data_IF_614529710587
#
_entry.id   IF_614529710587
#
_cell.length_a   1.000
_cell.length_b   1.000
_cell.length_c   1.000
_cell.angle_alpha   90.00
_cell.angle_beta   90.00
_cell.angle_gamma   90.00
#
_symmetry.space_group_name_H-M   'P 1'
#
loop_
_entity.id
_entity.type
_entity.pdbx_description
1 polymer ?
#
# COMPACT_ATOMS: atom_id res chain seq x y z
N UNK A 1 -5.69 20.77 5.78
CA UNK A 1 -5.85 20.72 4.36
C UNK A 1 -4.29 21.04 3.51
N UNK A 2 -3.28 21.43 3.80
CA UNK A 2 -1.83 20.91 3.60
C UNK A 2 -1.62 20.08 4.49
N UNK A 3 -1.54 18.65 5.30
CA UNK A 3 -1.19 17.74 5.64
C UNK A 3 -1.86 16.69 5.07
N UNK A 4 -3.36 16.73 4.10
CA UNK A 4 -3.78 16.08 3.74
C UNK A 4 -3.17 16.24 1.92
N UNK A 5 -2.58 17.34 1.52
CA UNK A 5 -2.32 17.61 0.66
C UNK A 5 -0.53 16.90 0.70
N UNK A 6 0.24 17.31 1.96
CA UNK A 6 1.17 16.41 1.74
C UNK A 6 1.17 14.98 1.43
N UNK A 7 0.37 14.40 2.02
CA UNK A 7 0.42 13.30 1.93
C UNK A 7 0.31 12.48 1.00
N UNK A 8 -0.95 13.03 0.32
CA UNK A 8 -1.08 12.88 -1.34
C UNK A 8 0.34 12.77 -2.30
N UNK A 9 1.33 13.80 -1.61
CA UNK A 9 2.19 13.97 -2.83
C UNK A 9 3.18 13.08 -2.56
N UNK A 10 3.34 12.90 -0.96
CA UNK A 10 4.45 11.63 -0.58
C UNK A 10 3.48 10.37 -0.87
N UNK A 11 2.53 10.26 -1.22
CA UNK A 11 1.48 8.69 -1.71
C UNK A 11 2.13 8.27 -3.17
N UNK A 12 2.13 9.84 -3.94
CA UNK A 12 1.99 9.48 -5.55
C UNK A 12 3.85 9.38 -5.83
N UNK A 13 4.90 10.23 -4.76
CA UNK A 13 6.33 9.91 -5.13
C UNK A 13 6.74 8.56 -4.83
N UNK A 14 5.77 7.70 -3.69
CA UNK A 14 6.15 6.35 -3.47
C UNK A 14 5.84 5.18 -4.33
N UNK A 15 4.37 5.67 -4.73
CA UNK A 15 3.93 4.95 -5.76
C UNK A 15 4.64 4.69 -7.59
N UNK A 16 5.20 5.93 -7.78
CA UNK A 16 6.33 6.24 -8.72
C UNK A 16 7.99 5.79 -8.24
N UNK A 17 7.92 5.07 -7.00
CA UNK A 17 8.91 4.24 -6.88
C UNK A 17 9.52 2.93 -7.43
N UNK A 18 11.12 2.80 -7.81
CA UNK A 18 11.54 1.43 -8.64
C UNK A 18 11.77 0.56 -7.20
N UNK A 19 11.44 0.58 -6.14
CA UNK A 19 11.48 -0.29 -4.87
C UNK A 19 10.13 -1.13 -4.59
N UNK A 20 9.76 -2.13 -5.02
CA UNK A 20 8.55 -2.92 -4.38
C UNK A 20 7.92 -2.86 -3.44
N UNK A 21 8.51 -2.07 -2.03
CA UNK A 21 8.45 -1.81 -0.96
C UNK A 21 7.58 -0.80 -0.54
N UNK A 22 8.47 -0.12 -0.86
CA UNK A 22 8.42 1.99 -1.55
C UNK A 22 6.64 2.12 -2.06
N UNK A 23 6.50 1.09 -3.19
CA UNK A 23 5.22 0.97 -4.29
C UNK A 23 4.37 0.81 -3.47
N UNK A 24 4.00 -0.47 -2.19
CA UNK A 24 3.05 -1.01 -1.30
C UNK A 24 2.82 0.15 -0.39
N UNK A 25 3.96 0.37 0.42
CA UNK A 25 3.85 1.80 1.47
C UNK A 25 3.15 2.82 0.76
N UNK A 26 3.67 3.28 -0.74
CA UNK A 26 3.15 4.29 -1.28
C UNK A 26 1.39 3.83 -1.61
N UNK A 27 0.95 2.42 -1.76
CA UNK A 27 -0.23 2.32 -2.02
C UNK A 27 -1.62 2.71 -0.61
N UNK A 28 -0.63 1.87 0.33
CA UNK A 28 -1.20 2.25 1.96
C UNK A 28 -1.23 3.50 2.04
N UNK A 29 -0.29 4.39 2.07
CA UNK A 29 -0.43 5.58 2.43
C UNK A 29 -1.45 6.28 1.99
N UNK A 30 -1.72 6.17 0.33
CA UNK A 30 -2.79 6.77 -0.51
C UNK A 30 -4.01 6.62 -0.19
N UNK A 31 -4.52 5.31 0.71
CA UNK A 31 -5.67 4.99 0.90
C UNK A 31 -5.79 5.69 2.41
N UNK A 32 -4.75 5.80 3.37
CA UNK A 32 -4.99 6.55 4.62
C UNK A 32 -5.29 8.29 4.01
N UNK A 33 -4.42 8.56 3.02
CA UNK A 33 -5.25 10.05 2.65
C UNK A 33 -6.05 10.42 2.31
N UNK A 34 -7.21 9.47 1.34
CA UNK A 34 -8.47 9.56 1.10
C UNK A 34 -9.32 9.53 2.06
N UNK A 35 -8.77 8.40 3.22
CA UNK A 35 -9.95 8.23 4.38
C UNK A 35 -9.92 9.34 5.16
N UNK A 36 -9.06 10.13 5.43
CA UNK A 36 -8.62 11.45 6.20
C UNK A 36 -9.11 12.81 5.26
N UNK A 37 -9.21 12.42 4.06
CA UNK A 37 -10.21 13.76 3.48
C UNK A 37 -11.68 13.29 3.45
N UNK A 38 -12.54 12.46 3.09
CA UNK A 38 -13.40 11.57 3.44
C UNK A 38 -14.01 12.20 4.79
N UNK A 39 -13.56 11.80 5.90
CA UNK A 39 -13.44 12.30 7.51
C UNK A 39 -13.83 14.02 7.66
N UNK A 40 -12.40 14.63 6.84
CA UNK A 40 -12.62 16.16 6.93
C UNK A 40 -13.66 16.62 6.12
N UNK A 41 -14.26 16.04 5.25
CA UNK A 41 -15.21 16.39 4.25
C UNK A 41 -16.22 16.36 4.84
N UNK A 42 -16.96 15.64 5.40
CA UNK A 42 -18.23 15.13 6.14
C UNK A 42 -18.66 15.97 7.60
N UNK A 43 -19.86 15.98 7.80
CA UNK A 43 -19.71 16.35 9.50
C UNK A 43 -19.42 15.39 10.29
N UNK A 44 -18.88 15.95 11.39
CA UNK A 44 -18.06 14.98 12.36
C UNK A 44 -19.26 13.82 13.04
N UNK A 45 -20.47 14.18 13.07
CA UNK A 45 -21.98 13.50 13.73
C UNK A 45 -22.67 12.61 12.24
N UNK A 46 -22.35 12.67 10.82
CA UNK A 46 -22.64 11.50 9.97
C UNK A 46 -22.36 9.96 10.36
N UNK A 47 -22.78 9.78 10.12
CA UNK A 47 -22.28 7.68 10.34
C UNK A 47 -22.34 7.50 8.92
N UNK A 48 -23.28 7.79 8.15
CA UNK A 48 -22.51 7.58 6.65
C UNK A 48 -20.59 7.64 6.08
N UNK A 49 -20.13 8.50 6.38
CA UNK A 49 -18.76 8.71 5.89
C UNK A 49 -17.86 7.83 6.89
N UNK A 50 -18.43 7.58 8.10
CA UNK A 50 -17.65 6.65 9.09
C UNK A 50 -17.79 5.16 8.36
N UNK A 51 -19.03 4.82 8.07
CA UNK A 51 -19.43 3.41 7.78
C UNK A 51 -18.11 3.11 6.43
N UNK A 52 -18.51 4.13 5.25
CA UNK A 52 -17.87 3.87 4.71
C UNK A 52 -16.36 3.72 4.54
N UNK A 53 -15.30 4.81 5.48
CA UNK A 53 -13.84 4.67 5.80
C UNK A 53 -13.83 3.26 6.30
N UNK A 54 -14.89 2.47 7.72
CA UNK A 54 -14.37 0.88 7.68
C UNK A 54 -13.96 0.06 6.84
N UNK A 55 -15.69 0.25 5.67
CA UNK A 55 -15.30 -0.46 4.52
C UNK A 55 -14.07 -0.42 3.62
N UNK A 56 -13.68 0.94 3.22
CA UNK A 56 -12.27 0.83 3.29
C UNK A 56 -11.02 0.31 3.52
N UNK A 57 -10.79 0.72 5.30
CA UNK A 57 -9.90 0.21 5.36
C UNK A 57 -9.96 -1.91 5.62
N UNK A 58 -11.33 -1.62 5.69
CA UNK A 58 -10.71 -3.65 5.61
C UNK A 58 -10.52 -4.19 4.17
N UNK A 59 -10.75 -3.22 3.16
CA UNK A 59 -10.66 -3.48 1.89
C UNK A 59 -9.35 -3.31 1.59
N UNK A 60 -8.89 -2.26 1.98
CA UNK A 60 -7.31 -1.58 2.18
C UNK A 60 -6.38 -2.92 2.45
N UNK A 61 -6.43 -3.28 4.15
CA UNK A 61 -5.58 -4.60 4.58
C UNK A 61 -5.33 -5.80 3.76
N UNK A 62 -6.97 -6.05 3.42
CA UNK A 62 -7.15 -7.10 2.29
C UNK A 62 -5.96 -7.42 1.17
N UNK A 63 -5.87 -6.42 0.79
CA UNK A 63 -5.81 -5.82 -0.88
C UNK A 63 -4.03 -5.97 -0.58
N UNK A 64 -3.47 -5.30 0.50
CA UNK A 64 -2.33 -4.92 1.23
C UNK A 64 -1.65 -5.99 1.56
N UNK A 65 -2.63 -7.45 2.30
CA UNK A 65 -1.79 -8.51 2.30
C UNK A 65 -1.62 -9.52 1.35
N UNK A 66 -2.19 -9.39 0.16
CA UNK A 66 -2.15 -9.81 -1.07
C UNK A 66 -0.74 -9.12 -1.83
N UNK A 67 -0.98 -8.05 -1.76
CA UNK A 67 0.71 -7.31 -2.19
C UNK A 67 2.21 -7.96 -1.40
N UNK A 68 1.56 -8.15 -0.19
CA UNK A 68 2.71 -7.97 0.11
C UNK A 68 3.34 -9.48 0.34
N UNK A 69 2.21 -10.70 0.39
CA UNK A 69 2.87 -11.91 0.19
C UNK A 69 3.50 -11.77 -1.26
N UNK A 70 2.59 -11.43 -2.15
CA UNK A 70 2.93 -11.46 -3.58
C UNK A 70 4.77 -10.95 -3.85
N UNK A 71 4.89 -9.40 -2.56
CA UNK A 71 6.08 -8.65 -3.11
C UNK A 71 7.25 -9.71 -2.39
N UNK A 72 6.45 -10.95 -1.31
CA UNK A 72 7.86 -11.44 -0.85
C UNK A 72 8.56 -12.58 -1.94
N UNK A 73 6.92 -13.59 -2.27
CA UNK A 73 7.44 -14.68 -2.98
C UNK A 73 7.54 -13.93 -4.56
N UNK A 74 7.90 -12.88 -4.85
CA UNK A 74 8.64 -12.33 -6.06
C UNK A 74 9.93 -12.73 -5.56
N UNK A 75 10.49 -11.80 -4.64
CA UNK A 75 12.13 -11.74 -4.14
C UNK A 75 12.34 -13.36 -3.82
N UNK A 76 11.37 -14.02 -3.60
CA UNK A 76 12.00 -15.76 -3.39
C UNK A 76 12.06 -16.19 -4.65
N UNK A 77 11.64 -16.25 -5.17
CA UNK A 77 11.58 -16.79 -6.57
C UNK A 77 13.14 -16.44 -7.51
N UNK A 78 13.51 -15.25 -7.45
CA UNK A 78 14.68 -14.85 -8.12
C UNK A 78 15.61 -15.06 -7.00
N UNK A 79 15.69 -15.40 -5.59
CA UNK A 79 16.88 -15.86 -4.83
C UNK A 79 16.94 -17.61 -4.84
N UNK A 80 15.94 -18.60 -5.64
CA UNK A 80 16.15 -19.83 -6.04
C UNK A 80 16.43 -20.32 -7.45
N UNK A 81 16.97 -19.53 -8.22
CA UNK A 81 17.09 -19.28 -9.49
C UNK A 81 18.85 -19.23 -9.41
N UNK A 82 19.46 -18.30 -8.40
CA UNK A 82 20.90 -18.30 -8.04
C UNK A 82 21.76 -19.48 -7.36
N UNK A 83 20.62 -20.14 -6.62
CA UNK A 83 21.10 -21.23 -5.89
C UNK A 83 21.33 -22.99 -6.26
N UNK A 84 20.46 -22.77 -7.81
CA UNK A 84 20.28 -23.73 -8.66
C UNK A 84 21.61 -23.87 -9.70
N UNK A 85 22.20 -22.61 -10.42
CA UNK A 85 23.19 -22.12 -11.06
C UNK A 85 24.54 -22.65 -10.00
N UNK A 86 24.54 -22.62 -8.41
CA UNK A 86 25.88 -22.84 -7.80
C UNK A 86 25.95 -24.21 -7.83
N UNK A 87 24.58 -25.05 -7.92
CA UNK A 87 24.79 -26.67 -8.08
C UNK A 87 24.95 -27.41 -9.07
N UNK A 88 24.91 -26.56 -10.04
CA UNK A 88 24.88 -27.20 -11.41
C UNK A 88 26.94 -27.22 -11.90
N UNK A 89 27.51 -26.23 -11.01
CA UNK A 89 29.15 -25.98 -11.00
C UNK A 89 29.56 -27.13 -10.65
N UNK A 90 29.70 -27.90 -9.52
CA UNK A 90 30.17 -29.56 -8.96
C UNK A 90 29.74 -30.38 -9.57
#
# INVERSE_FOLDING_TARGET
MVIIALLFAASMWLVLSKDWLRLIIGISLLGHATNLYILKSGSRTDILPQALILTAIVIGLAIQTVLLVFAYFAQRSEKLTDLDEMKEDE
#
